data_IF_803317894481
#
_entry.id   IF_803317894481
#
_cell.length_a   1.000
_cell.length_b   1.000
_cell.length_c   1.000
_cell.angle_alpha   90.00
_cell.angle_beta   90.00
_cell.angle_gamma   90.00
#
_symmetry.space_group_name_H-M   'P 1'
#
loop_
_entity.id
_entity.type
_entity.pdbx_description
1 polymer ?
#
# COMPACT_ATOMS: atom_id res chain seq x y z
N UNK A 1 8.58 -15.93 -14.36
CA UNK A 1 7.48 -14.69 -14.83
C UNK A 1 5.98 -15.56 -14.23
N UNK A 2 4.80 -14.81 -13.80
CA UNK A 2 3.56 -15.42 -13.52
C UNK A 2 3.18 -14.89 -14.16
N UNK A 3 1.94 -15.67 -15.44
CA UNK A 3 1.17 -15.24 -16.25
C UNK A 3 -0.39 -15.41 -15.38
N UNK A 4 -1.27 -14.10 -15.56
CA UNK A 4 -2.38 -13.78 -14.86
C UNK A 4 -3.64 -13.28 -15.55
N UNK A 5 -4.82 -13.70 -16.08
CA UNK A 5 -5.74 -13.21 -16.47
C UNK A 5 -6.12 -12.04 -15.32
N UNK A 6 -6.43 -10.91 -16.06
CA UNK A 6 -7.04 -9.60 -15.33
C UNK A 6 -8.49 -8.96 -16.21
N UNK A 7 -9.57 -9.24 -15.70
CA UNK A 7 -10.83 -8.89 -15.92
C UNK A 7 -11.58 -7.52 -15.45
N UNK A 8 -11.64 -6.53 -16.51
CA UNK A 8 -12.52 -5.20 -15.81
C UNK A 8 -13.65 -5.68 -15.64
N UNK A 9 -13.86 -5.40 -13.97
CA UNK A 9 -15.32 -5.87 -14.31
C UNK A 9 -16.60 -5.07 -14.59
N UNK A 10 -17.20 -5.72 -14.84
CA UNK A 10 -19.15 -5.15 -15.79
C UNK A 10 -19.32 -4.10 -14.63
N UNK A 11 -19.77 -2.52 -15.41
CA UNK A 11 -20.48 -2.07 -14.70
C UNK A 11 -21.43 -2.51 -13.70
N UNK A 12 -22.51 -3.00 -14.02
CA UNK A 12 -23.60 -3.47 -13.31
C UNK A 12 -23.32 -4.36 -12.23
N UNK A 13 -21.73 -5.21 -12.36
CA UNK A 13 -21.18 -5.26 -11.23
C UNK A 13 -20.38 -5.43 -9.77
N UNK A 14 -19.81 -3.63 -10.59
CA UNK A 14 -18.95 -3.31 -9.49
C UNK A 14 -19.54 -3.01 -8.32
N UNK A 15 -20.37 -2.13 -8.22
CA UNK A 15 -20.69 -2.28 -6.43
C UNK A 15 -20.37 -3.41 -5.86
N UNK A 16 -21.05 -4.62 -6.02
CA UNK A 16 -21.03 -5.99 -5.79
C UNK A 16 -19.79 -6.49 -5.48
N UNK A 17 -18.98 -5.96 -6.46
CA UNK A 17 -17.74 -6.73 -6.11
C UNK A 17 -17.18 -5.61 -5.33
N UNK A 18 -17.39 -4.51 -5.44
CA UNK A 18 -16.63 -3.84 -4.07
C UNK A 18 -16.90 -4.35 -2.60
N UNK A 19 -18.23 -4.50 -2.62
CA UNK A 19 -18.74 -4.72 -1.09
C UNK A 19 -18.34 -6.23 -0.78
N UNK A 20 -17.88 -7.22 -2.08
CA UNK A 20 -17.26 -8.14 -1.82
C UNK A 20 -15.42 -8.05 -1.25
N UNK A 21 -15.04 -7.03 -1.95
CA UNK A 21 -13.58 -6.67 -1.14
C UNK A 21 -13.42 -5.92 0.04
N UNK A 22 -14.78 -5.15 0.71
CA UNK A 22 -14.84 -4.45 1.61
C UNK A 22 -15.10 -5.77 2.85
N UNK A 23 -15.73 -6.83 2.48
CA UNK A 23 -16.03 -7.76 3.46
C UNK A 23 -14.74 -8.49 3.37
N UNK A 24 -13.75 -8.25 3.18
CA UNK A 24 -12.52 -8.94 3.30
C UNK A 24 -11.46 -8.07 3.67
N UNK A 25 -11.28 -7.15 3.33
CA UNK A 25 -10.01 -6.35 3.94
C UNK A 25 -10.82 -5.04 4.94
N UNK A 26 -12.09 -4.99 5.06
CA UNK A 26 -12.23 -4.02 6.22
C UNK A 26 -12.36 -2.39 5.70
N UNK A 27 -11.45 -2.05 4.73
CA UNK A 27 -10.91 -0.93 4.36
C UNK A 27 -11.92 0.49 4.56
N UNK A 28 -12.75 0.48 4.52
CA UNK A 28 -13.85 1.82 4.31
C UNK A 28 -14.36 1.60 5.67
N UNK A 29 -14.40 0.52 6.08
CA UNK A 29 -14.72 0.57 7.82
C UNK A 29 -13.92 1.42 8.37
N UNK A 30 -12.80 0.99 8.54
CA UNK A 30 -11.27 1.29 9.02
C UNK A 30 -11.39 2.78 9.10
N UNK A 31 -11.71 3.33 7.75
CA UNK A 31 -11.83 4.65 7.39
C UNK A 31 -12.78 5.38 8.30
N UNK A 32 -14.18 4.80 8.78
CA UNK A 32 -14.90 5.48 9.04
C UNK A 32 -14.74 5.81 10.62
N UNK A 33 -14.08 4.77 10.87
CA UNK A 33 -13.54 4.69 12.57
C UNK A 33 -12.22 5.90 12.95
N UNK A 34 -11.63 6.14 11.80
CA UNK A 34 -10.98 7.52 12.09
C UNK A 34 -11.15 8.60 11.49
N UNK A 35 -11.41 9.99 12.33
CA UNK A 35 -11.90 11.12 12.04
C UNK A 35 -11.23 11.78 10.87
N UNK A 36 -9.91 11.63 10.75
CA UNK A 36 -9.26 12.14 10.68
C UNK A 36 -8.72 11.39 8.87
N UNK A 37 -8.75 10.23 8.81
CA UNK A 37 -9.19 9.22 7.91
C UNK A 37 -10.40 9.92 6.77
N UNK A 38 -11.22 9.88 7.57
CA UNK A 38 -12.77 10.28 6.98
C UNK A 38 -12.60 11.38 6.07
N UNK A 39 -11.95 12.60 7.00
CA UNK A 39 -12.00 14.00 6.43
C UNK A 39 -10.96 14.41 5.58
N UNK A 40 -9.96 12.84 5.16
CA UNK A 40 -9.25 13.09 4.44
C UNK A 40 -10.14 12.41 2.87
N UNK A 41 -10.81 12.04 2.88
CA UNK A 41 -11.48 10.90 2.34
C UNK A 41 -12.95 11.56 1.88
N UNK A 42 -13.11 13.07 1.62
CA UNK A 42 -14.27 13.31 1.33
C UNK A 42 -15.06 13.03 -0.01
N UNK A 43 -14.38 12.55 -1.09
CA UNK A 43 -15.10 12.05 -2.37
C UNK A 43 -15.50 10.73 -1.61
N UNK A 44 -16.14 10.29 -2.15
CA UNK A 44 -16.94 8.65 -2.09
C UNK A 44 -15.97 7.74 -3.17
N UNK A 45 -16.13 6.60 -2.82
CA UNK A 45 -15.33 5.60 -3.16
C UNK A 45 -16.30 4.89 -4.66
N UNK A 46 -16.02 5.90 -5.52
CA UNK A 46 -17.21 5.38 -6.63
C UNK A 46 -16.37 4.52 -7.81
N UNK A 47 -17.06 3.79 -8.67
CA UNK A 47 -16.42 3.26 -9.78
C UNK A 47 -16.79 4.75 -10.96
N UNK A 48 -15.91 4.37 -11.90
CA UNK A 48 -16.19 4.85 -13.08
C UNK A 48 -17.37 4.05 -14.12
N UNK A 49 -18.16 5.77 -14.24
CA UNK A 49 -18.95 5.29 -15.42
C UNK A 49 -18.56 5.03 -17.13
N UNK A 50 -17.34 5.55 -17.01
CA UNK A 50 -16.43 4.92 -18.61
C UNK A 50 -16.07 3.80 -18.66
N UNK A 51 -15.97 2.20 -17.68
CA UNK A 51 -15.55 1.13 -18.09
C UNK A 51 -16.05 0.45 -18.66
N UNK A 52 -15.45 -0.38 -20.00
CA UNK A 52 -15.67 -1.16 -20.55
C UNK A 52 -15.33 -2.52 -20.47
N UNK A 53 -16.42 -3.58 -20.24
CA UNK A 53 -15.72 -5.01 -19.72
C UNK A 53 -14.49 -5.64 -20.62
N UNK A 54 -13.49 -5.71 -20.30
CA UNK A 54 -12.34 -6.93 -21.19
C UNK A 54 -11.66 -7.38 -20.15
N UNK A 55 -11.16 -8.16 -21.20
CA UNK A 55 -10.25 -9.26 -20.49
C UNK A 55 -8.89 -9.22 -21.07
N UNK A 56 -7.27 -9.18 -19.95
CA UNK A 56 -6.30 -9.43 -21.07
C UNK A 56 -5.29 -9.97 -20.00
N UNK A 57 -4.05 -10.76 -20.52
CA UNK A 57 -3.14 -11.22 -19.95
C UNK A 57 -2.15 -10.31 -19.53
N UNK A 58 -1.94 -10.23 -18.18
CA UNK A 58 -0.33 -9.50 -17.71
C UNK A 58 0.44 -10.26 -17.20
N UNK A 59 2.19 -10.23 -17.05
CA UNK A 59 2.95 -10.88 -16.86
C UNK A 59 3.10 -10.31 -15.68
N UNK A 60 3.37 -10.80 -14.63
CA UNK A 60 4.00 -10.31 -13.00
C UNK A 60 5.46 -11.26 -12.84
N UNK A 61 6.32 -10.09 -12.46
CA UNK A 61 7.64 -10.50 -11.93
C UNK A 61 7.45 -11.43 -10.55
N UNK A 62 6.49 -11.34 -9.75
CA UNK A 62 6.51 -11.27 -8.48
C UNK A 62 4.81 -12.23 -8.37
N UNK A 63 5.24 -13.71 -7.44
CA UNK A 63 3.87 -14.61 -7.70
C UNK A 63 2.57 -14.21 -7.65
N UNK A 64 1.63 -14.58 -8.50
CA UNK A 64 0.43 -14.03 -8.16
C UNK A 64 -0.25 -15.39 -8.59
N UNK A 65 -1.67 -15.31 -8.21
CA UNK A 65 -3.04 -16.34 -8.04
C UNK A 65 -3.99 -15.33 -8.68
N UNK A 66 -4.54 -15.75 -10.10
CA UNK A 66 -5.51 -15.04 -10.63
C UNK A 66 -6.76 -15.97 -10.57
N UNK A 67 -7.80 -15.34 -10.96
CA UNK A 67 -7.63 -14.61 -12.47
C UNK A 67 -8.32 -13.02 -11.05
N UNK A 68 -7.67 -11.88 -11.49
CA UNK A 68 -7.79 -10.44 -11.04
C UNK A 68 -8.83 -9.68 -11.64
N UNK A 69 -9.16 -8.80 -10.68
CA UNK A 69 -10.17 -7.98 -11.12
C UNK A 69 -9.93 -6.74 -10.92
N UNK A 70 -10.53 -5.66 -11.90
CA UNK A 70 -9.93 -4.63 -12.20
C UNK A 70 -11.19 -3.88 -12.15
N UNK A 71 -11.50 -2.47 -11.40
CA UNK A 71 -12.51 -1.81 -11.06
C UNK A 71 -11.79 -0.22 -11.34
N UNK A 72 -12.21 0.36 -12.29
CA UNK A 72 -11.82 1.44 -12.34
C UNK A 72 -12.26 2.62 -11.95
N UNK A 73 -12.26 3.59 -11.19
CA UNK A 73 -12.43 4.23 -9.99
C UNK A 73 -12.96 6.05 -10.85
N UNK A 74 -14.04 6.67 -10.07
CA UNK A 74 -13.66 8.13 -10.12
C UNK A 74 -12.77 8.78 -9.30
N UNK A 75 -11.72 9.79 -10.59
CA UNK A 75 -10.59 10.04 -10.46
C UNK A 75 -10.52 11.00 -9.09
N UNK A 76 -11.73 11.68 -8.21
CA UNK A 76 -10.88 12.26 -6.89
C UNK A 76 -11.28 10.80 -5.74
N UNK A 77 -11.68 9.74 -6.00
CA UNK A 77 -11.97 8.88 -5.07
C UNK A 77 -10.46 8.33 -4.49
N UNK A 78 -10.66 8.37 -2.89
CA UNK A 78 -9.07 8.60 -2.29
C UNK A 78 -8.19 9.57 -2.71
N UNK A 79 -8.75 10.46 -3.50
CA UNK A 79 -7.24 11.46 -3.84
C UNK A 79 -7.14 11.16 -5.28
N UNK A 80 -7.70 9.77 -5.93
CA UNK A 80 -6.99 9.77 -7.21
C UNK A 80 -5.89 8.24 -6.99
N UNK A 81 -5.36 7.66 -6.00
CA UNK A 81 -4.66 7.14 -5.71
C UNK A 81 -5.23 5.72 -6.02
N UNK A 82 -4.36 4.47 -6.60
CA UNK A 82 -4.71 3.69 -7.17
C UNK A 82 -4.37 2.40 -5.76
N UNK A 83 -5.14 1.43 -5.68
CA UNK A 83 -4.83 0.69 -4.53
C UNK A 83 -5.40 -0.93 -4.83
N UNK A 84 -5.16 -1.72 -3.97
CA UNK A 84 -5.62 -3.23 -4.57
C UNK A 84 -6.53 -3.24 -3.21
N UNK A 85 -7.61 -3.93 -3.25
CA UNK A 85 -8.59 -4.59 -2.66
C UNK A 85 -8.99 -5.93 -2.48
N UNK A 86 -9.06 -6.26 -1.28
CA UNK A 86 -9.07 -8.07 -0.98
C UNK A 86 -7.59 -8.32 -1.64
N UNK A 87 -8.13 -9.74 -2.05
CA UNK A 87 -6.22 -10.42 -2.19
C UNK A 87 -6.70 -10.43 -3.48
N UNK A 88 -7.53 -10.82 -4.33
CA UNK A 88 -7.66 -9.99 -5.99
C UNK A 88 -7.69 -8.79 -6.75
N UNK A 89 -8.36 -7.91 -5.99
CA UNK A 89 -9.09 -6.88 -6.78
C UNK A 89 -7.98 -5.63 -6.91
N UNK A 90 -8.15 -4.92 -8.25
CA UNK A 90 -7.55 -3.96 -8.26
C UNK A 90 -8.34 -2.33 -8.47
N UNK A 91 -8.37 -1.32 -8.31
CA UNK A 91 -8.72 0.10 -8.60
C UNK A 91 -8.23 0.91 -8.31
N UNK A 92 -8.24 1.20 -9.66
CA UNK A 92 -7.71 2.19 -10.79
C UNK A 92 -8.38 3.49 -11.02
N UNK A 93 -7.99 4.89 -10.63
CA UNK A 93 -8.60 5.99 -10.93
C UNK A 93 -8.53 5.59 -12.41
N UNK A 94 -9.84 6.52 -12.95
CA UNK A 94 -10.15 6.47 -14.37
C UNK A 94 -9.36 6.64 -15.25
N UNK A 95 -8.45 7.97 -14.86
CA UNK A 95 -7.07 8.62 -15.81
C UNK A 95 -5.97 7.13 -16.16
N UNK A 96 -6.01 6.27 -15.21
CA UNK A 96 -5.03 5.27 -15.59
C UNK A 96 -5.78 4.34 -16.98
N UNK A 97 -7.25 4.72 -17.14
CA UNK A 97 -7.76 3.73 -18.21
C UNK A 97 -7.57 4.54 -19.63
N UNK A 98 -7.46 6.04 -19.76
CA UNK A 98 -7.05 6.97 -20.44
C UNK A 98 -5.56 6.75 -21.02
N UNK A 99 -4.54 7.29 -20.02
CA UNK A 99 -3.24 7.01 -20.35
C UNK A 99 -2.71 5.78 -18.87
N UNK A 100 -2.52 4.79 -19.42
CA UNK A 100 -2.41 3.24 -19.26
C UNK A 100 -1.14 3.46 -18.63
N UNK A 101 -0.13 3.72 -17.25
CA UNK A 101 1.25 3.40 -16.99
C UNK A 101 1.74 1.86 -16.29
N UNK A 102 2.05 1.40 -17.28
CA UNK A 102 2.45 0.31 -16.72
C UNK A 102 2.86 -0.22 -15.49
N UNK A 103 4.06 1.16 -15.12
CA UNK A 103 4.71 1.06 -13.92
C UNK A 103 3.38 0.82 -12.75
N UNK A 104 2.25 1.83 -12.69
CA UNK A 104 1.23 1.95 -11.81
C UNK A 104 0.58 0.83 -11.71
N UNK A 105 0.40 -0.70 -12.56
CA UNK A 105 -0.32 -2.12 -13.05
C UNK A 105 1.21 -2.84 -11.99
N UNK A 106 2.54 -2.46 -12.00
CA UNK A 106 3.20 -3.60 -11.85
C UNK A 106 3.36 -3.09 -10.33
N UNK A 107 3.41 -2.35 -9.85
CA UNK A 107 2.99 -1.74 -8.43
C UNK A 107 2.00 -2.17 -7.82
N UNK A 108 0.92 -1.84 -8.13
CA UNK A 108 -0.51 -2.87 -7.39
C UNK A 108 -0.61 -4.47 -7.80
N UNK A 109 0.24 -5.22 -8.61
CA UNK A 109 0.35 -6.76 -8.73
C UNK A 109 1.37 -7.06 -7.90
N UNK A 110 2.50 -5.92 -7.44
CA UNK A 110 3.13 -6.01 -5.94
C UNK A 110 2.38 -6.03 -4.71
N UNK A 111 1.57 -5.83 -4.36
CA UNK A 111 0.71 -5.38 -3.49
C UNK A 111 -0.12 -6.35 -3.26
N UNK A 112 -1.16 -7.14 -4.45
CA UNK A 112 -1.68 -8.10 -4.52
C UNK A 112 -0.22 -9.82 -4.33
N UNK A 113 0.52 -9.52 -4.77
CA UNK A 113 1.37 -10.54 -4.24
C UNK A 113 1.87 -10.25 -2.73
N UNK A 114 1.75 -9.18 -2.46
CA UNK A 114 2.13 -9.22 -0.58
C UNK A 114 0.72 -9.75 0.25
N UNK A 115 -0.44 -9.35 -0.32
CA UNK A 115 -1.66 -9.98 0.09
C UNK A 115 -2.04 -11.38 0.01
N UNK A 116 -1.52 -11.99 -0.99
CA UNK A 116 -1.79 -13.18 -1.37
C UNK A 116 -0.60 -14.06 -0.44
N UNK A 117 0.69 -13.67 -0.32
CA UNK A 117 2.35 -14.23 0.38
C UNK A 117 2.81 -13.69 1.08
N UNK A 118 2.12 -13.32 2.41
CA UNK A 118 2.44 -12.44 3.12
C UNK A 118 3.47 -13.00 3.76
N UNK A 119 3.57 -14.18 4.43
CA UNK A 119 5.14 -15.09 5.25
C UNK A 119 5.73 -14.79 4.19
N UNK A 120 5.82 -15.39 3.22
CA UNK A 120 6.77 -15.11 2.01
C UNK A 120 7.97 -13.77 1.99
N UNK A 121 6.65 -12.77 1.97
CA UNK A 121 7.52 -11.60 2.08
C UNK A 121 7.63 -11.13 3.05
N UNK A 122 7.31 -11.61 4.21
CA UNK A 122 7.94 -11.05 5.81
C UNK A 122 9.33 -11.44 6.23
N UNK A 123 9.53 -12.96 5.88
CA UNK A 123 10.80 -13.36 5.61
C UNK A 123 11.90 -13.10 5.05
N UNK A 124 11.05 -12.85 3.43
CA UNK A 124 12.31 -11.51 2.84
C UNK A 124 12.60 -10.56 3.53
N UNK A 125 12.11 -9.38 4.08
CA UNK A 125 12.03 -8.81 4.59
C UNK A 125 12.91 -8.75 5.40
N UNK A 126 12.63 -9.49 6.60
CA UNK A 126 13.25 -9.74 7.82
C UNK A 126 14.72 -9.92 7.90
N UNK A 127 14.87 -11.16 6.38
CA UNK A 127 16.37 -11.61 5.78
C UNK A 127 17.11 -10.22 5.24
N UNK A 128 17.00 -9.38 4.46
CA UNK A 128 17.07 -8.16 3.42
C UNK A 128 17.36 -7.13 4.59
N UNK A 129 16.34 -6.43 4.94
CA UNK A 129 16.36 -5.25 5.16
C UNK A 129 15.96 -4.98 6.93
N UNK A 130 15.83 -6.13 7.35
CA UNK A 130 15.89 -6.14 8.97
C UNK A 130 14.83 -5.91 9.72
N UNK A 131 13.10 -6.24 8.96
CA UNK A 131 11.94 -5.58 9.26
C UNK A 131 11.41 -6.85 9.70
N UNK A 132 10.70 -6.42 10.41
CA UNK A 132 9.26 -7.79 11.42
C UNK A 132 8.21 -6.98 12.13
N UNK A 133 7.55 -7.52 12.08
CA UNK A 133 6.16 -7.08 12.63
C UNK A 133 6.55 -6.91 13.90
N UNK A 134 5.63 -5.44 14.89
CA UNK A 134 5.56 -5.32 16.20
C UNK A 134 4.27 -6.00 16.98
N UNK A 135 5.22 -6.52 18.09
CA UNK A 135 4.43 -7.44 18.85
C UNK A 135 3.17 -6.48 19.50
N UNK A 136 2.17 -6.77 19.97
CA UNK A 136 0.74 -5.90 20.25
C UNK A 136 1.60 -4.97 21.67
N UNK A 137 2.44 -5.48 22.73
CA UNK A 137 2.82 -4.27 22.98
C UNK A 137 4.01 -3.10 22.59
N UNK A 138 4.98 -3.69 21.73
CA UNK A 138 5.26 -2.80 21.15
C UNK A 138 4.06 -1.29 20.02
N UNK A 139 3.29 -1.80 19.88
CA UNK A 139 2.55 -1.17 19.42
C UNK A 139 1.25 -0.08 20.31
N UNK A 140 1.17 -0.86 21.20
CA UNK A 140 0.79 -0.06 22.19
C UNK A 140 1.14 1.15 22.79
N UNK A 141 2.67 1.41 22.87
CA UNK A 141 3.48 2.13 23.27
C UNK A 141 3.90 2.76 22.65
N UNK A 142 3.22 3.32 21.02
CA UNK A 142 3.15 4.09 20.32
C UNK A 142 1.47 4.93 20.77
N UNK A 143 2.54 6.24 21.04
CA UNK A 143 1.16 7.05 21.75
C UNK A 143 0.20 7.72 20.87
N UNK A 144 -1.08 7.58 21.46
CA UNK A 144 -2.52 7.85 20.71
C UNK A 144 -2.50 8.84 19.46
N UNK A 145 -2.07 9.87 19.81
CA UNK A 145 -1.58 10.68 19.24
C UNK A 145 -1.26 10.75 17.60
N UNK A 146 -0.18 9.75 17.94
CA UNK A 146 0.39 9.54 16.62
C UNK A 146 -0.71 8.11 16.02
N UNK A 147 -0.79 7.19 16.90
CA UNK A 147 -2.02 6.57 16.26
C UNK A 147 -3.14 6.65 15.50
N UNK A 148 -3.48 7.81 16.04
CA UNK A 148 -4.73 9.31 15.74
C UNK A 148 -4.63 9.66 14.16
N UNK A 149 -3.37 10.15 13.96
CA UNK A 149 -3.25 10.83 12.48
C UNK A 149 -2.29 9.67 11.68
N UNK A 150 -2.09 8.52 11.88
CA UNK A 150 -1.81 7.49 10.82
C UNK A 150 -3.15 8.00 9.50
N UNK A 151 -2.26 7.66 8.32
CA UNK A 151 -2.91 7.40 7.05
C UNK A 151 -3.24 5.79 6.84
N UNK A 152 -4.20 5.26 7.05
CA UNK A 152 -4.63 4.27 6.85
C UNK A 152 -4.60 4.26 4.80
N UNK A 153 -3.78 3.05 4.53
CA UNK A 153 -3.52 2.77 3.49
C UNK A 153 -4.37 0.91 3.33
N UNK A 154 -4.81 0.65 2.10
CA UNK A 154 -5.49 -0.51 2.20
C UNK A 154 -4.95 -1.86 1.68
N UNK A 155 -3.63 -1.58 0.91
CA UNK A 155 -2.57 -2.11 1.23
C UNK A 155 -1.54 -2.92 1.95
N UNK A 156 -1.73 -2.18 3.41
CA UNK A 156 -1.23 -2.45 4.24
C UNK A 156 -1.91 -2.90 5.79
N UNK A 157 -3.22 -3.37 5.53
CA UNK A 157 -3.99 -3.19 6.86
C UNK A 157 -4.12 -4.56 7.38
N UNK A 158 -3.71 -5.54 6.96
CA UNK A 158 -3.07 -6.72 7.85
C UNK A 158 -1.66 -6.38 8.68
N UNK A 159 -0.99 -6.14 8.39
CA UNK A 159 0.33 -5.76 8.71
C UNK A 159 0.60 -4.27 9.61
N UNK A 160 -0.24 -3.56 9.48
CA UNK A 160 -0.28 -2.10 10.46
C UNK A 160 1.05 -1.60 10.43
N UNK A 161 1.69 -2.41 11.55
CA UNK A 161 3.14 -1.77 12.00
C UNK A 161 4.15 -3.17 12.12
N UNK A 162 5.17 -2.13 12.00
CA UNK A 162 6.60 -3.32 11.84
C UNK A 162 7.55 -2.65 12.40
N UNK A 163 8.33 -3.08 12.88
CA UNK A 163 9.97 -2.79 13.22
C UNK A 163 10.58 -2.79 12.67
N UNK A 164 11.55 -1.93 12.28
CA UNK A 164 12.55 -1.68 11.33
C UNK A 164 14.01 -2.23 12.60
N UNK A 165 14.86 -3.08 12.54
CA UNK A 165 15.98 -2.88 13.15
C UNK A 165 15.99 -3.34 14.31
N UNK A 166 14.48 -4.10 14.89
CA UNK A 166 14.26 -4.24 16.08
C UNK A 166 13.70 -2.26 17.15
N UNK A 167 13.96 -1.84 16.48
CA UNK A 167 14.07 -0.24 17.14
C UNK A 167 12.77 0.65 16.94
N UNK A 168 12.69 0.53 15.58
CA UNK A 168 11.96 2.16 14.84
C UNK A 168 10.51 1.43 14.89
N UNK A 169 9.55 2.10 14.80
CA UNK A 169 8.49 1.15 13.98
C UNK A 169 8.29 2.78 13.02
N UNK A 170 7.93 2.99 11.84
CA UNK A 170 8.05 3.37 11.14
C UNK A 170 6.27 3.94 10.90
N UNK A 171 5.52 4.94 10.70
CA UNK A 171 4.58 5.47 10.67
C UNK A 171 4.57 7.09 9.37
N UNK A 172 3.39 6.43 8.66
CA UNK A 172 3.35 7.82 7.68
C UNK A 172 1.75 8.27 8.78
N UNK A 173 2.22 9.63 8.98
CA UNK A 173 1.12 10.84 9.56
C UNK A 173 0.48 12.21 8.57
N UNK A 174 -0.46 11.95 8.74
CA UNK A 174 -0.99 13.32 8.24
C UNK A 174 -0.25 14.32 8.81
N UNK A 175 -0.16 15.41 7.68
CA UNK A 175 1.22 16.72 8.02
C UNK A 175 0.35 17.85 8.82
N UNK A 176 -0.96 17.60 8.78
CA UNK A 176 -2.66 18.46 8.79
C UNK A 176 -3.09 18.02 10.22
N UNK A 177 -3.73 17.99 10.96
CA UNK A 177 -4.97 17.57 11.73
C UNK A 177 -6.41 18.11 10.94
N UNK A 178 -6.33 19.43 11.10
CA UNK A 178 -7.34 20.48 10.46
C UNK A 178 -8.09 20.39 8.70
N UNK A 179 -6.74 20.09 8.34
CA UNK A 179 -7.02 20.06 6.30
C UNK A 179 -6.10 18.80 5.95
N UNK A 180 -6.58 17.34 6.59
CA UNK A 180 -5.70 16.24 6.36
C UNK A 180 -6.05 16.15 4.75
N UNK A 181 -5.00 15.41 4.23
CA UNK A 181 -4.81 15.31 2.59
C UNK A 181 -3.82 13.64 2.38
N UNK A 182 -4.26 12.68 1.75
CA UNK A 182 -3.35 11.82 1.08
C UNK A 182 -2.00 11.90 0.44
N UNK A 183 -1.91 12.98 0.09
CA UNK A 183 -1.00 13.69 -0.63
C UNK A 183 -0.05 14.55 0.52
N UNK A 184 -0.21 14.80 1.41
CA UNK A 184 0.51 15.65 2.16
C UNK A 184 0.77 14.55 3.47
N UNK A 185 1.71 13.44 3.58
CA UNK A 185 2.08 13.12 4.45
C UNK A 185 3.20 12.93 4.82
N UNK A 186 3.62 12.53 6.11
CA UNK A 186 5.19 12.67 6.40
C UNK A 186 5.44 11.28 7.15
N UNK A 187 6.29 10.67 6.64
CA UNK A 187 7.26 9.57 7.75
C UNK A 187 7.56 10.37 8.88
N UNK A 188 7.18 9.54 9.96
CA UNK A 188 8.11 9.96 10.91
C UNK A 188 8.48 8.32 11.46
N UNK A 189 9.24 8.37 12.90
CA UNK A 189 9.58 6.90 14.05
C UNK A 189 9.29 6.69 14.81
N UNK A 190 8.57 6.32 15.39
CA UNK A 190 8.50 5.98 16.91
C UNK A 190 10.19 4.81 17.71
N UNK A 191 10.68 5.69 18.07
CA UNK A 191 11.80 4.99 18.87
C UNK A 191 11.47 3.87 19.87
N UNK A 192 11.44 2.98 20.00
CA UNK A 192 11.06 1.70 21.12
C UNK A 192 11.98 1.91 22.07
N UNK A 193 13.61 2.37 22.12
CA UNK A 193 14.67 2.38 22.64
C UNK A 193 14.33 3.71 23.61
N UNK A 194 14.20 4.08 23.14
CA UNK A 194 14.00 5.92 23.90
C UNK A 194 12.37 6.65 24.48
N UNK A 195 11.42 5.75 23.59
CA UNK A 195 10.40 6.11 23.94
C UNK A 195 9.43 7.30 23.23
N UNK A 196 9.96 7.60 22.54
CA UNK A 196 9.98 8.86 21.56
C UNK A 196 9.85 9.34 20.20
N UNK A 197 9.08 10.02 19.62
CA UNK A 197 8.69 10.24 18.31
C UNK A 197 10.40 10.99 17.52
N UNK A 198 10.39 11.12 16.45
CA UNK A 198 11.26 11.39 15.70
C UNK A 198 10.64 11.67 14.05
N UNK A 199 11.19 13.13 13.84
CA UNK A 199 11.20 13.08 12.04
C UNK A 199 12.48 12.51 11.71
N UNK A 200 13.50 12.29 11.90
CA UNK A 200 14.63 11.85 11.45
C UNK A 200 14.62 10.73 11.43
N UNK A 201 15.59 10.46 10.23
CA UNK A 201 15.84 8.49 9.66
C UNK A 201 16.44 8.73 10.54
N UNK A 202 16.26 7.31 10.63
CA UNK A 202 17.17 6.32 11.92
C UNK A 202 18.40 6.08 11.31
N UNK A 203 19.48 5.88 11.78
CA UNK A 203 21.13 5.70 11.54
C UNK A 203 20.58 4.12 10.26
N UNK A 204 21.34 4.60 9.36
CA UNK A 204 20.90 3.57 8.18
C UNK A 204 19.96 3.40 7.40
N UNK A 205 19.25 4.06 7.60
CA UNK A 205 17.69 3.80 6.82
C UNK A 205 17.76 4.55 5.20
N UNK A 206 18.26 5.64 5.22
CA UNK A 206 18.63 6.65 3.82
C UNK A 206 19.74 5.67 3.51
N UNK A 207 20.83 4.75 4.04
CA UNK A 207 21.57 4.28 3.17
C UNK A 207 21.18 2.90 2.02
N UNK A 208 20.10 2.56 2.97
CA UNK A 208 19.45 1.06 2.66
C UNK A 208 18.24 1.78 1.64
N UNK A 209 17.59 2.61 1.65
CA UNK A 209 16.39 2.91 0.85
C UNK A 209 16.38 4.27 0.43
N UNK A 210 17.18 5.38 0.59
CA UNK A 210 17.84 6.34 -0.38
C UNK A 210 16.67 7.48 0.79
N UNK A 211 17.64 8.94 -0.08
CA UNK A 211 17.00 9.88 0.48
C UNK A 211 15.50 10.54 -0.57
N UNK A 212 14.96 10.88 0.27
CA UNK A 212 13.39 11.55 -0.61
C UNK A 212 12.80 10.40 -0.80
N UNK A 213 12.57 9.02 -0.47
CA UNK A 213 11.53 8.20 -0.43
C UNK A 213 10.98 7.94 1.07
N UNK A 214 9.31 8.44 0.86
CA UNK A 214 8.61 8.45 1.64
C UNK A 214 8.41 7.72 2.37
N UNK A 215 8.10 6.53 1.47
CA UNK A 215 7.04 5.48 2.19
C UNK A 215 8.21 4.96 3.63
N UNK A 216 7.39 4.36 4.55
CA UNK A 216 7.35 4.09 5.86
C UNK A 216 7.44 2.33 5.92
N UNK A 217 6.66 1.55 4.78
CA UNK A 217 6.27 0.22 4.90
C UNK A 217 7.00 -0.50 4.57
N UNK A 218 7.50 -1.64 4.66
CA UNK A 218 8.35 -2.58 3.21
C UNK A 218 7.45 -3.07 2.63
N UNK A 219 6.36 -2.99 3.01
CA UNK A 219 5.28 -3.66 1.13
C UNK A 219 6.00 -2.46 -0.04
N UNK A 220 5.61 -1.01 0.08
CA UNK A 220 5.29 0.22 -0.43
C UNK A 220 7.11 0.11 -0.78
N UNK A 221 7.68 0.22 0.02
CA UNK A 221 9.68 0.36 -0.21
C UNK A 221 9.52 -1.21 -1.21
N UNK A 222 9.16 -1.95 -1.64
CA UNK A 222 9.33 -3.20 -2.46
C UNK A 222 8.58 -2.81 -3.40
N UNK A 223 7.29 -2.44 -3.87
CA UNK A 223 6.62 -2.15 -4.63
C UNK A 223 7.66 -1.31 -5.59
N UNK A 224 7.83 0.20 -5.14
CA UNK A 224 8.82 1.16 -6.03
C UNK A 224 9.79 1.12 -6.28
N UNK A 225 10.52 -0.08 -5.57
CA UNK A 225 11.66 -0.76 -6.21
C UNK A 225 11.47 -1.77 -7.57
N UNK A 226 10.42 -2.42 -7.28
CA UNK A 226 9.94 -3.56 -8.24
C UNK A 226 9.67 -2.73 -9.27
N UNK A 227 8.52 -2.05 -9.15
CA UNK A 227 8.31 -0.96 -10.50
C UNK A 227 9.25 0.05 -11.25
N UNK A 228 10.29 -0.21 -10.41
CA UNK A 228 12.00 0.92 -11.22
C UNK A 228 11.29 2.30 -10.78
N UNK A 229 10.20 2.78 -10.01
CA UNK A 229 10.08 3.79 -9.71
C UNK A 229 10.89 4.72 -8.60
N UNK A 230 11.37 3.69 -7.58
CA UNK A 230 12.99 3.88 -6.93
C UNK A 230 13.97 3.71 -7.42
N UNK A 231 14.13 3.71 -9.21
CA UNK A 231 15.23 3.52 -9.69
C UNK A 231 16.01 2.35 -10.29
N UNK A 232 16.40 2.35 -11.65
CA UNK A 232 17.07 0.66 -11.94
C UNK A 232 17.74 -0.38 -11.17
N UNK A 233 18.89 0.77 -10.33
CA UNK A 233 19.94 -0.56 -9.08
C UNK A 233 18.78 -1.30 -8.25
N UNK A 234 17.78 -1.12 -8.34
CA UNK A 234 16.78 -1.42 -6.79
C UNK A 234 16.35 -2.20 -7.70
N UNK A 235 15.41 -2.45 -8.33
CA UNK A 235 15.06 -3.77 -9.12
C UNK A 235 15.66 -4.43 -9.64
N UNK A 236 17.11 -4.13 -9.45
CA UNK A 236 18.12 -5.59 -9.94
C UNK A 236 18.37 -5.90 -8.57
N UNK A 237 18.17 -5.35 -7.47
CA UNK A 237 17.91 -6.42 -6.10
C UNK A 237 17.05 -7.53 -6.03
N UNK A 238 16.02 -6.88 -6.62
CA UNK A 238 14.77 -8.11 -6.21
C UNK A 238 15.29 -9.40 -7.38
N UNK A 239 15.71 -9.15 -8.72
CA UNK A 239 16.35 -10.16 -9.76
C UNK A 239 17.46 -10.98 -9.11
N UNK A 240 18.30 -10.42 -8.42
CA UNK A 240 19.24 -11.19 -7.56
C UNK A 240 19.08 -11.98 -6.14
N UNK A 241 17.86 -11.68 -6.16
CA UNK A 241 17.14 -11.88 -4.48
C UNK A 241 15.49 -12.01 -4.63
N UNK A 242 15.37 -13.25 -5.29
CA UNK A 242 14.29 -13.24 -5.64
C UNK A 242 13.33 -13.88 -4.29
N UNK A 243 12.05 -13.35 -4.51
CA UNK A 243 11.34 -13.17 -3.47
C UNK A 243 10.84 -14.83 -2.83
#
# INVERSE_FOLDING_TARGET
MYGTQVTVVPKQDQLATLAEWESIDHYRSLIGMSPINTKARQYPYIPSNETNPSSFLLVSSVPIQGPLQLIYMDGLSDAGLPHTRGTKGIALPVFDLWNPNGKTMTHELVHLSQKQYPERWFKWYMKYWGFRQATTEERRSVPVKWMDRRRLNPDRLIDEFVVWKNQYIPLSVFTSEETPDLRYCKRGFWDLKMTQWTWEAPPGWSEVFSTGFNDEHPHEIAAHWIDGSAGTARKDFFRLNPI
#
